data_IF_014922674251
#
_entry.id   IF_014922674251
#
_cell.length_a   1.000
_cell.length_b   1.000
_cell.length_c   1.000
_cell.angle_alpha   90.00
_cell.angle_beta   90.00
_cell.angle_gamma   90.00
#
_symmetry.space_group_name_H-M   'P 1'
#
loop_
_entity.id
_entity.type
_entity.pdbx_description
1 polymer ?
#
# COMPACT_ATOMS: atom_id res chain seq x y z
N UNK A 1 -23.18 25.68 -34.64
CA UNK A 1 -23.27 25.63 -33.06
C UNK A 1 -22.47 24.29 -32.24
N UNK A 2 -23.04 23.35 -33.67
CA UNK A 2 -22.50 21.85 -32.84
C UNK A 2 -20.89 22.19 -32.45
N UNK A 3 -20.14 22.73 -33.20
CA UNK A 3 -18.50 23.20 -32.82
C UNK A 3 -18.24 23.42 -31.28
N UNK A 4 -19.27 24.81 -31.13
CA UNK A 4 -18.96 25.20 -29.84
C UNK A 4 -19.64 24.17 -28.62
N UNK A 5 -20.48 23.12 -29.00
CA UNK A 5 -21.40 22.59 -28.01
C UNK A 5 -20.28 21.10 -27.36
N UNK A 6 -19.49 20.78 -28.99
CA UNK A 6 -18.36 19.91 -28.68
C UNK A 6 -17.13 20.47 -27.84
N UNK A 7 -16.77 21.48 -28.33
CA UNK A 7 -15.71 21.82 -27.54
C UNK A 7 -16.40 22.24 -25.83
N UNK A 8 -17.39 22.59 -25.34
CA UNK A 8 -17.47 23.10 -24.67
C UNK A 8 -18.22 21.26 -23.56
N UNK A 9 -18.53 19.98 -24.13
CA UNK A 9 -18.47 19.21 -23.67
C UNK A 9 -16.73 18.38 -23.36
N UNK A 10 -16.19 18.55 -24.27
CA UNK A 10 -14.56 17.99 -24.13
C UNK A 10 -13.93 18.56 -22.63
N UNK A 11 -13.97 19.84 -22.63
CA UNK A 11 -13.80 20.85 -21.85
C UNK A 11 -14.61 20.38 -20.09
N UNK A 12 -15.76 19.94 -20.25
CA UNK A 12 -16.13 19.35 -18.97
C UNK A 12 -15.56 18.05 -18.61
N UNK A 13 -15.30 17.42 -19.60
CA UNK A 13 -15.33 16.04 -19.47
C UNK A 13 -13.77 16.19 -18.81
N UNK A 14 -13.00 17.25 -19.71
CA UNK A 14 -11.16 17.46 -18.72
C UNK A 14 -11.38 17.69 -17.19
N UNK A 15 -12.37 18.29 -17.04
CA UNK A 15 -12.70 19.01 -15.47
C UNK A 15 -12.78 17.46 -14.62
N UNK A 16 -13.86 16.85 -15.40
CA UNK A 16 -14.35 16.05 -14.71
C UNK A 16 -13.55 14.84 -14.30
N UNK A 17 -12.82 14.81 -15.31
CA UNK A 17 -11.75 13.22 -15.02
C UNK A 17 -11.17 13.07 -13.79
N UNK A 18 -11.10 13.88 -13.14
CA UNK A 18 -9.69 13.39 -12.15
C UNK A 18 -11.01 13.09 -10.73
N UNK A 19 -12.00 13.37 -11.06
CA UNK A 19 -12.82 13.09 -9.69
C UNK A 19 -14.02 11.31 -10.47
N UNK A 20 -13.41 10.82 -11.51
CA UNK A 20 -14.00 9.57 -11.69
C UNK A 20 -12.49 8.41 -10.71
N UNK A 21 -11.53 8.86 -10.10
CA UNK A 21 -11.03 7.99 -9.78
C UNK A 21 -10.92 8.19 -8.00
N UNK A 22 -11.61 7.01 -6.93
CA UNK A 22 -11.80 7.68 -6.07
C UNK A 22 -10.96 5.79 -5.31
N UNK A 23 -9.54 5.91 -5.06
CA UNK A 23 -9.36 4.77 -4.21
C UNK A 23 -9.91 4.30 -3.32
N UNK A 24 -10.53 2.77 -2.91
CA UNK A 24 -10.99 2.49 -1.89
C UNK A 24 -9.99 2.89 -0.49
N UNK A 25 -10.74 3.11 0.32
CA UNK A 25 -9.93 2.97 2.26
C UNK A 25 -9.82 1.41 2.01
N UNK A 26 -8.15 1.86 3.03
CA UNK A 26 -7.62 0.36 3.45
C UNK A 26 -8.78 -0.26 4.42
N UNK A 27 -8.35 -1.35 4.67
CA UNK A 27 -9.46 -1.86 5.46
C UNK A 27 -8.43 -1.78 7.43
N UNK A 28 -9.39 -1.67 8.16
CA UNK A 28 -8.55 -1.19 9.51
C UNK A 28 -9.12 -2.40 10.64
N UNK A 29 -7.62 -3.05 10.72
CA UNK A 29 -7.69 -4.29 11.58
C UNK A 29 -7.82 -4.00 13.17
N UNK A 30 -8.39 -2.88 13.84
CA UNK A 30 -8.56 -1.99 14.99
C UNK A 30 -7.24 -2.75 16.24
N UNK A 31 -6.03 -2.70 16.03
CA UNK A 31 -4.96 -2.93 16.60
C UNK A 31 -4.83 -4.92 17.31
N UNK A 32 -5.37 -5.30 16.29
CA UNK A 32 -5.70 -6.50 16.67
C UNK A 32 -3.74 -7.63 16.37
N UNK A 33 -3.25 -8.59 16.79
CA UNK A 33 -2.14 -9.21 16.82
C UNK A 33 -2.20 -9.95 15.57
N UNK A 34 -1.25 -10.01 14.97
CA UNK A 34 -1.21 -10.60 13.31
C UNK A 34 0.14 -11.33 13.76
N UNK A 35 0.13 -12.75 13.35
CA UNK A 35 1.14 -13.47 13.21
C UNK A 35 1.64 -14.00 12.02
N UNK A 36 2.85 -13.65 11.59
CA UNK A 36 3.34 -13.58 10.54
C UNK A 36 4.84 -15.02 10.34
N UNK A 37 4.38 -15.70 9.92
CA UNK A 37 5.52 -17.17 9.66
C UNK A 37 6.44 -16.84 8.47
N UNK A 38 7.49 -16.34 8.86
CA UNK A 38 8.85 -16.03 7.69
C UNK A 38 9.95 -17.36 7.42
N UNK A 39 10.72 -17.42 6.90
CA UNK A 39 11.55 -18.18 7.16
C UNK A 39 12.91 -17.34 6.76
N UNK A 40 13.84 -17.56 7.74
CA UNK A 40 15.04 -16.38 8.34
C UNK A 40 16.27 -17.23 6.81
N UNK A 41 16.18 -17.03 6.21
CA UNK A 41 17.41 -17.95 5.17
C UNK A 41 17.56 -17.43 3.81
N UNK A 42 17.19 -16.02 3.51
CA UNK A 42 17.37 -15.79 2.46
C UNK A 42 17.45 -13.98 2.05
N UNK A 43 18.60 -13.50 2.25
CA UNK A 43 19.21 -12.30 1.87
C UNK A 43 18.54 -11.88 0.21
N UNK A 44 18.01 -10.45 0.30
CA UNK A 44 18.05 -9.55 1.33
C UNK A 44 16.50 -9.46 1.31
N UNK A 45 15.84 -10.73 1.78
CA UNK A 45 14.40 -10.74 1.53
C UNK A 45 13.77 -10.95 3.11
N UNK A 46 14.53 -12.22 3.73
CA UNK A 46 14.30 -12.35 5.01
C UNK A 46 15.79 -13.20 5.79
N UNK A 47 16.32 -12.45 6.16
CA UNK A 47 17.48 -13.05 6.41
C UNK A 47 17.77 -12.56 8.53
N UNK A 48 18.73 -13.46 9.23
CA UNK A 48 19.07 -13.07 10.05
C UNK A 48 20.55 -12.05 9.31
N UNK A 49 20.51 -10.78 9.76
CA UNK A 49 21.76 -10.23 10.16
C UNK A 49 22.96 -10.95 10.79
N UNK A 50 23.97 -11.32 10.37
CA UNK A 50 24.99 -12.02 11.17
C UNK A 50 25.78 -11.24 12.33
N UNK A 51 25.82 -9.98 11.98
CA UNK A 51 26.31 -8.69 13.03
C UNK A 51 25.62 -8.37 13.94
N UNK A 52 24.10 -8.64 14.11
CA UNK A 52 23.29 -7.73 14.94
C UNK A 52 22.57 -9.24 15.53
N UNK A 53 22.53 -10.12 15.05
CA UNK A 53 21.67 -11.74 15.39
C UNK A 53 20.07 -11.33 14.82
N UNK A 54 19.77 -10.17 14.24
CA UNK A 54 18.24 -9.51 14.19
C UNK A 54 17.60 -10.09 12.90
N UNK A 55 16.68 -10.74 12.54
CA UNK A 55 15.87 -10.79 11.82
C UNK A 55 15.61 -9.52 10.83
N UNK A 56 16.06 -9.24 9.85
CA UNK A 56 15.99 -7.99 8.58
C UNK A 56 15.58 -8.77 7.54
N UNK A 57 15.57 -7.48 6.69
CA UNK A 57 15.37 -7.73 5.14
C UNK A 57 13.39 -6.95 4.77
N UNK A 58 13.66 -7.45 3.38
CA UNK A 58 12.64 -6.36 2.29
C UNK A 58 11.05 -6.92 3.22
N UNK A 59 11.01 -8.14 3.57
CA UNK A 59 9.59 -8.63 3.80
C UNK A 59 9.37 -8.88 4.95
N UNK A 60 10.50 -8.19 6.55
CA UNK A 60 10.03 -7.73 7.39
C UNK A 60 9.43 -5.85 7.31
N UNK A 61 10.25 -5.32 6.60
CA UNK A 61 9.97 -3.83 6.27
C UNK A 61 8.46 -3.46 5.32
N UNK A 62 8.53 -4.43 5.02
CA UNK A 62 7.05 -4.66 3.90
C UNK A 62 6.09 -5.33 4.99
N UNK A 63 5.81 -5.96 5.64
CA UNK A 63 4.98 -6.50 6.74
C UNK A 63 5.11 -5.10 7.89
N UNK A 64 6.34 -4.67 8.24
CA UNK A 64 5.71 -3.18 9.20
C UNK A 64 5.11 -2.35 8.44
N UNK A 65 5.06 -1.56 7.35
CA UNK A 65 4.11 -0.52 6.57
C UNK A 65 3.10 -1.42 6.65
N UNK A 66 2.56 -2.51 6.24
CA UNK A 66 1.21 -3.35 6.23
C UNK A 66 0.63 -2.95 7.52
N UNK A 67 1.25 -3.77 8.36
CA UNK A 67 1.13 -3.43 9.73
C UNK A 67 0.61 -2.03 10.19
N UNK A 68 1.18 -0.96 9.61
CA UNK A 68 0.78 0.48 10.25
C UNK A 68 -0.29 1.09 9.30
N UNK A 69 -0.25 0.65 8.23
CA UNK A 69 -1.33 0.84 7.20
C UNK A 69 -2.43 0.34 7.36
N UNK A 70 -2.38 -0.99 7.56
CA UNK A 70 -3.66 -2.02 8.51
C UNK A 70 -4.00 -1.67 9.75
N UNK A 71 -3.43 -0.97 10.33
CA UNK A 71 -3.49 -0.44 11.92
C UNK A 71 -3.74 -2.09 12.72
N UNK A 72 -2.38 -2.58 12.34
CA UNK A 72 -2.48 -4.00 13.47
C UNK A 72 -0.89 -4.29 13.95
N UNK A 73 -0.83 -5.05 14.86
CA UNK A 73 0.24 -5.73 15.21
C UNK A 73 0.88 -6.76 15.09
N UNK A 74 2.28 -6.67 14.38
CA UNK A 74 2.93 -7.97 13.34
C UNK A 74 3.66 -8.38 14.75
N UNK A 75 3.73 -10.05 15.12
CA UNK A 75 4.23 -10.84 15.46
C UNK A 75 4.90 -12.20 14.56
#
# INVERSE_FOLDING_TARGET
MAFRRSFLLGLTALVLAPFASFAAELPNLNGKTVVVVTENAYPPLQFVDPKSGKPIGWEYDAMNEIAKRLNFKVE
#
